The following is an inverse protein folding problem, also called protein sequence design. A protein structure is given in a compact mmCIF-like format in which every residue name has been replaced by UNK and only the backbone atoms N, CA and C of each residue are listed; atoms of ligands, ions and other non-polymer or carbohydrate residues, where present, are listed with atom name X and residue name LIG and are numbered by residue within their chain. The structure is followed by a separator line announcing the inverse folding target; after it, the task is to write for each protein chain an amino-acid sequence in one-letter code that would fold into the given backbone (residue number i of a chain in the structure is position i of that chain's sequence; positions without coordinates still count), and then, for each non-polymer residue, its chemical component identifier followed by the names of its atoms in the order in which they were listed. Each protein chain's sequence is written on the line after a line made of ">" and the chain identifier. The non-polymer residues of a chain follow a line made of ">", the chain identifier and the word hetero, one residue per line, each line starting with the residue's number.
data_IF_912915962176
#
_entry.id   IF_912915962176
#
_cell.length_a   1.000
_cell.length_b   1.000
_cell.length_c   1.000
_cell.angle_alpha   90.00
_cell.angle_beta   90.00
_cell.angle_gamma   90.00
#
_symmetry.space_group_name_H-M   'P 1'
#
loop_
_entity.id
_entity.type
_entity.pdbx_description
1 polymer ?
#
# COMPACT_ATOMS: atom_id res chain seq x y z
N UNK A 1 -14.60 11.32 -4.13
CA UNK A 1 -14.95 11.09 -2.82
C UNK A 1 -15.17 10.28 -2.46
N UNK A 2 -15.51 9.43 -1.08
CA UNK A 2 -15.73 8.52 -0.45
C UNK A 2 -17.57 8.78 -0.17
N UNK A 3 -18.35 8.24 -0.84
CA UNK A 3 -20.34 8.12 -0.58
C UNK A 3 -20.64 7.62 0.70
N UNK A 4 -20.03 7.74 1.43
CA UNK A 4 -20.45 7.27 3.09
C UNK A 4 -20.22 8.57 4.03
N UNK A 5 -22.05 8.70 4.13
CA UNK A 5 -22.48 9.48 5.18
C UNK A 5 -21.45 9.73 6.32
N UNK A 6 -21.10 8.91 7.26
CA UNK A 6 -20.01 8.49 8.39
C UNK A 6 -18.94 7.78 8.03
N UNK A 7 -17.51 8.79 8.02
CA UNK A 7 -16.29 8.33 7.93
C UNK A 7 -15.92 7.95 8.92
N UNK A 8 -15.48 6.59 8.94
CA UNK A 8 -14.85 5.60 9.56
C UNK A 8 -13.28 6.16 10.23
N UNK A 9 -12.61 7.18 11.27
CA UNK A 9 -11.68 7.71 11.57
C UNK A 9 -10.35 6.58 10.98
N UNK A 10 -9.40 6.98 10.32
CA UNK A 10 -8.50 5.94 10.08
C UNK A 10 -7.19 6.83 9.94
N UNK A 11 -5.80 6.10 9.95
CA UNK A 11 -4.42 7.07 9.87
C UNK A 11 -3.93 6.61 9.03
N UNK A 12 -2.93 7.38 8.44
CA UNK A 12 -1.58 7.52 7.56
C UNK A 12 -0.63 7.39 8.16
N UNK A 13 0.34 6.56 8.11
CA UNK A 13 1.49 6.81 8.70
C UNK A 13 2.91 7.38 7.57
N UNK A 14 4.08 7.85 7.78
CA UNK A 14 4.93 8.29 7.50
C UNK A 14 6.27 8.47 8.20
N UNK A 15 7.48 8.25 8.18
CA UNK A 15 8.35 7.37 8.75
C UNK A 15 10.09 8.13 7.99
N UNK A 16 10.69 8.78 8.98
CA UNK A 16 12.17 8.98 8.76
C UNK A 16 13.46 7.76 8.21
N UNK A 17 11.99 6.57 8.67
CA UNK A 17 12.63 5.21 8.41
C UNK A 17 14.17 5.10 9.42
N UNK A 18 14.27 5.41 10.59
CA UNK A 18 15.50 5.52 11.30
C UNK A 18 15.15 3.97 12.27
N UNK A 19 16.32 3.11 12.18
CA UNK A 19 15.84 2.01 12.64
C UNK A 19 17.15 2.07 13.84
N UNK A 20 16.51 1.36 14.53
CA UNK A 20 17.38 0.78 16.33
C UNK A 20 16.96 -0.06 16.94
N UNK A 21 17.96 -0.85 17.12
CA UNK A 21 18.05 -2.09 18.28
C UNK A 21 17.28 -1.86 19.63
N UNK A 22 15.89 -2.81 19.59
CA UNK A 22 15.09 -2.48 20.92
C UNK A 22 15.87 -2.36 22.10
N UNK A 23 16.61 -3.00 22.59
CA UNK A 23 17.30 -2.93 23.65
C UNK A 23 18.26 -1.56 24.05
N UNK A 24 18.59 -1.63 22.98
CA UNK A 24 19.71 0.28 22.68
C UNK A 24 18.50 1.65 23.25
N UNK A 25 17.37 1.15 22.20
CA UNK A 25 16.48 2.14 22.87
C UNK A 25 16.06 2.34 24.13
N UNK A 26 15.59 0.65 24.35
CA UNK A 26 15.29 1.01 26.03
C UNK A 26 16.02 0.99 27.11
N UNK A 27 17.58 1.07 26.87
CA UNK A 27 18.62 1.74 27.40
C UNK A 27 18.96 3.44 27.42
N UNK A 28 18.58 3.57 26.16
CA UNK A 28 18.18 5.24 25.88
C UNK A 28 17.51 5.83 26.91
N UNK A 29 16.49 5.46 26.30
CA UNK A 29 15.37 5.69 27.72
C UNK A 29 15.47 6.13 29.27
N UNK A 30 16.15 4.65 29.91
CA UNK A 30 16.11 4.37 30.92
C UNK A 30 17.17 5.63 31.45
N UNK A 31 18.49 5.87 30.77
CA UNK A 31 19.20 6.90 30.83
C UNK A 31 18.99 8.20 30.47
N UNK A 32 18.08 8.43 30.05
CA UNK A 32 17.21 10.02 29.83
C UNK A 32 16.76 10.98 31.13
N UNK A 33 16.43 9.62 32.26
CA UNK A 33 16.07 9.93 33.67
C UNK A 33 15.28 10.64 33.79
N UNK A 34 14.01 10.60 33.27
CA UNK A 34 13.02 11.53 33.36
C UNK A 34 12.58 12.38 32.74
N UNK A 35 13.00 12.29 31.55
CA UNK A 35 12.67 13.16 30.25
C UNK A 35 11.28 12.25 29.45
N UNK A 36 10.71 12.54 28.69
CA UNK A 36 9.59 11.75 27.81
C UNK A 36 10.04 11.58 27.43
N UNK A 37 9.71 10.12 26.84
CA UNK A 37 10.68 9.09 25.72
C UNK A 37 10.56 10.14 24.39
N UNK A 38 9.52 10.67 24.15
CA UNK A 38 8.86 11.23 22.71
C UNK A 38 9.35 12.82 22.65
N UNK A 39 9.91 13.19 23.74
CA UNK A 39 10.19 14.39 23.67
C UNK A 39 11.60 14.09 23.67
N UNK A 40 12.17 13.11 23.91
CA UNK A 40 14.36 13.20 23.89
C UNK A 40 13.67 12.44 22.47
N UNK A 41 12.83 11.67 21.69
CA UNK A 41 13.26 11.23 20.48
C UNK A 41 12.80 12.38 19.55
N UNK A 42 12.02 13.31 19.76
CA UNK A 42 11.64 14.60 18.71
C UNK A 42 13.06 15.88 18.45
N UNK A 43 14.01 15.66 19.75
CA UNK A 43 15.53 16.39 19.50
C UNK A 43 16.24 15.10 18.77
N UNK A 44 16.51 14.10 18.67
CA UNK A 44 16.79 13.50 17.86
C UNK A 44 16.46 12.62 16.54
N UNK A 45 15.28 12.79 16.27
CA UNK A 45 14.87 12.77 15.36
C UNK A 45 14.08 14.01 14.37
N UNK A 46 14.85 15.00 14.37
CA UNK A 46 14.92 16.16 13.70
C UNK A 46 13.66 17.14 14.01
N UNK A 47 13.01 17.10 15.07
CA UNK A 47 12.28 17.59 15.27
C UNK A 47 10.18 17.55 15.19
N UNK A 48 10.64 16.13 14.46
CA UNK A 48 9.59 15.09 13.63
C UNK A 48 8.37 15.35 14.68
N UNK A 49 7.26 15.65 14.27
CA UNK A 49 5.75 16.10 15.13
C UNK A 49 5.37 15.02 15.93
N UNK A 50 5.50 13.76 15.38
CA UNK A 50 4.84 12.63 15.96
C UNK A 50 6.09 11.40 15.86
N UNK A 51 6.84 11.04 17.20
CA UNK A 51 7.44 9.87 16.82
C UNK A 51 6.73 8.37 17.49
N UNK A 52 7.11 7.59 16.65
CA UNK A 52 6.77 6.18 17.17
C UNK A 52 7.46 5.26 16.84
N UNK A 53 6.96 3.81 17.42
CA UNK A 53 7.87 2.77 16.92
C UNK A 53 7.08 1.78 16.10
N UNK A 54 7.47 1.35 14.83
CA UNK A 54 7.06 0.26 14.29
C UNK A 54 7.56 -0.91 14.55
N UNK A 55 7.21 -2.26 15.09
CA UNK A 55 8.73 -3.26 15.70
C UNK A 55 8.92 -3.93 14.41
N UNK A 56 10.13 -3.92 13.79
CA UNK A 56 10.34 -5.16 12.85
C UNK A 56 11.18 -6.46 13.16
N UNK A 57 10.09 -7.36 12.89
CA UNK A 57 10.14 -9.02 13.08
C UNK A 57 11.47 -9.53 12.62
N UNK A 58 12.89 -9.55 13.04
CA UNK A 58 13.96 -10.33 12.86
C UNK A 58 14.07 -11.70 12.92
N UNK A 59 14.49 -12.58 12.37
CA UNK A 59 14.83 -13.70 12.26
C UNK A 59 15.11 -14.99 13.56
N UNK A 60 15.84 -13.71 14.12
CA UNK A 60 16.28 -14.55 15.99
C UNK A 60 15.82 -13.83 16.94
N UNK A 61 14.80 -13.14 16.50
CA UNK A 61 13.32 -12.26 17.83
C UNK A 61 12.28 -13.42 17.55
N UNK A 62 12.10 -14.31 18.69
CA UNK A 62 11.25 -14.60 19.76
C UNK A 62 9.47 -14.33 19.03
N UNK A 63 8.97 -14.70 18.64
CA UNK A 63 7.70 -14.52 18.39
C UNK A 63 6.70 -13.84 18.81
N UNK A 64 6.77 -13.86 20.42
CA UNK A 64 6.20 -13.53 21.74
C UNK A 64 6.60 -11.92 22.09
N UNK A 65 7.88 -11.91 21.46
CA UNK A 65 8.62 -10.59 21.74
C UNK A 65 8.12 -9.76 20.83
N UNK A 66 8.14 -10.08 19.63
CA UNK A 66 7.60 -9.43 18.94
C UNK A 66 5.77 -9.08 18.58
N UNK A 67 5.10 -9.90 19.16
CA UNK A 67 3.91 -10.08 19.36
C UNK A 67 3.61 -8.76 20.68
N UNK A 68 4.42 -8.68 21.87
CA UNK A 68 4.37 -7.65 22.96
C UNK A 68 4.61 -6.06 22.21
N UNK A 69 5.80 -6.37 21.20
CA UNK A 69 6.09 -4.86 20.77
C UNK A 69 4.81 -4.42 19.80
N UNK A 70 4.32 -5.31 18.78
CA UNK A 70 2.97 -5.01 17.90
C UNK A 70 2.06 -4.52 19.17
N UNK A 71 1.51 -5.08 19.90
CA UNK A 71 0.51 -4.45 20.80
C UNK A 71 1.03 -3.35 21.52
N UNK A 72 2.27 -2.93 22.02
CA UNK A 72 2.29 -1.90 22.22
C UNK A 72 2.19 -0.59 21.26
N UNK A 73 2.53 -0.63 20.06
CA UNK A 73 2.72 -0.12 18.41
C UNK A 73 1.00 0.23 18.50
N UNK A 74 0.34 -0.89 18.87
CA UNK A 74 -1.09 -0.12 18.43
C UNK A 74 -1.81 0.29 19.73
N UNK A 75 -1.16 0.17 20.57
CA UNK A 75 -1.85 1.16 21.89
C UNK A 75 -1.17 2.56 21.71
N UNK A 76 -0.12 2.42 21.27
CA UNK A 76 0.40 4.11 20.72
C UNK A 76 -0.70 4.71 19.57
N UNK A 77 -0.71 3.93 18.85
CA UNK A 77 -1.53 4.26 17.70
C UNK A 77 -2.86 4.80 18.08
N UNK A 78 -3.47 3.87 19.18
CA UNK A 78 -4.83 4.06 19.71
C UNK A 78 -4.39 5.80 19.82
N UNK A 79 -3.49 5.98 21.05
CA UNK A 79 -3.26 7.25 21.57
C UNK A 79 -3.03 8.10 21.03
N UNK A 80 -2.67 8.07 20.19
CA UNK A 80 -1.86 9.22 19.02
C UNK A 80 -2.87 9.83 18.15
N UNK A 81 -3.72 8.63 17.63
CA UNK A 81 -4.88 8.82 16.73
C UNK A 81 -6.34 8.72 16.75
N UNK A 82 -6.73 8.29 18.18
CA UNK A 82 -8.10 8.08 18.62
C UNK A 82 -8.58 6.93 17.92
N UNK A 83 -8.14 6.06 17.47
CA UNK A 83 -8.32 4.82 16.86
C UNK A 83 -8.75 3.58 17.61
N UNK A 84 -9.40 2.94 18.18
CA UNK A 84 -10.02 2.14 19.22
C UNK A 84 -9.29 0.88 18.75
N UNK A 85 -9.18 0.85 17.76
CA UNK A 85 -9.36 -0.45 17.22
C UNK A 85 -8.16 -0.68 15.85
N UNK A 86 -6.77 -0.92 15.99
CA UNK A 86 -6.13 -1.11 14.98
C UNK A 86 -6.52 -2.22 14.58
N UNK A 87 -6.55 -2.76 13.42
CA UNK A 87 -6.97 -3.72 12.61
C UNK A 87 -5.80 -3.68 10.99
N UNK A 88 -5.88 -4.76 10.59
CA UNK A 88 -4.98 -5.18 9.63
C UNK A 88 -5.72 -4.66 8.45
N UNK A 89 -7.03 -4.19 8.36
CA UNK A 89 -7.58 -3.96 7.04
C UNK A 89 -7.01 -1.94 7.09
N UNK A 90 -6.90 -1.83 8.55
CA UNK A 90 -6.58 -0.21 8.56
C UNK A 90 -5.06 -0.29 7.55
N UNK A 91 -4.20 -0.93 8.18
CA UNK A 91 -2.95 -1.24 7.58
C UNK A 91 -2.63 -1.40 6.11
N UNK A 92 -3.85 -2.19 5.68
CA UNK A 92 -4.00 -1.85 3.85
C UNK A 92 -4.42 -0.58 3.42
N UNK A 93 -5.35 -0.04 4.83
CA UNK A 93 -5.38 1.88 3.85
C UNK A 93 -4.00 2.72 3.86
N UNK A 94 -3.42 2.11 5.15
CA UNK A 94 -2.19 2.88 5.39
C UNK A 94 -1.12 2.95 4.36
N UNK A 95 -1.10 1.77 3.75
CA UNK A 95 -0.35 1.50 2.44
C UNK A 95 -0.84 1.94 1.34
N UNK A 96 -2.27 2.29 1.17
CA UNK A 96 -2.95 2.43 0.14
C UNK A 96 -2.86 4.31 0.29
N UNK A 97 -3.31 4.78 0.99
CA UNK A 97 -2.75 6.03 1.24
C UNK A 97 -1.45 6.77 0.79
N UNK A 98 -0.38 5.67 1.57
CA UNK A 98 1.28 5.51 1.34
C UNK A 98 1.46 5.92 -0.32
N UNK A 99 0.98 5.17 -1.07
CA UNK A 99 1.21 4.89 -2.53
C UNK A 99 0.03 6.13 -3.24
N UNK A 100 -1.04 6.21 -2.76
CA UNK A 100 -1.61 7.54 -3.23
C UNK A 100 -0.94 8.77 -2.49
N UNK A 101 0.07 9.23 -1.67
CA UNK A 101 0.85 9.66 -1.17
C UNK A 101 2.10 10.14 -2.42
N UNK A 102 2.49 9.01 -3.04
CA UNK A 102 3.60 8.87 -4.19
C UNK A 102 2.87 9.24 -5.71
N UNK A 103 1.92 8.47 -5.92
CA UNK A 103 1.14 8.61 -6.53
C UNK A 103 0.62 10.15 -7.28
N UNK A 104 0.25 10.98 -6.42
CA UNK A 104 -0.24 12.34 -6.41
C UNK A 104 1.08 13.49 -5.56
N UNK A 105 2.44 12.93 -5.76
CA UNK A 105 3.45 13.55 -5.34
C UNK A 105 3.61 14.70 -4.16
N UNK A 106 2.78 14.18 -3.51
CA UNK A 106 2.23 14.48 -2.01
C UNK A 106 3.56 14.45 -0.81
N UNK A 107 3.85 15.57 -0.27
CA UNK A 107 4.54 16.03 0.97
C UNK A 107 4.56 14.73 2.05
N UNK A 108 5.74 14.43 2.54
CA UNK A 108 5.82 12.82 3.43
C UNK A 108 5.78 13.96 4.99
N UNK A 109 6.13 15.07 5.13
CA UNK A 109 7.05 16.12 5.65
C UNK A 109 5.53 16.88 6.00
N UNK A 110 4.84 17.27 5.30
CA UNK A 110 3.91 18.61 5.42
C UNK A 110 3.07 18.31 6.77
N UNK A 111 2.60 17.25 7.26
CA UNK A 111 1.28 16.75 8.20
C UNK A 111 2.44 16.67 9.63
N UNK A 112 3.01 15.48 9.78
CA UNK A 112 4.12 14.83 11.13
C UNK A 112 5.44 15.01 11.32
N UNK A 113 6.00 14.93 9.48
CA UNK A 113 7.07 15.36 9.47
C UNK A 113 8.19 13.86 9.28
N UNK A 114 7.37 13.10 8.26
CA UNK A 114 8.06 12.04 7.68
C UNK A 114 9.23 11.34 7.17
N UNK A 115 10.15 12.31 6.89
CA UNK A 115 11.07 12.27 5.73
C UNK A 115 11.07 12.53 4.92
N UNK A 116 11.51 11.50 3.49
CA UNK A 116 11.04 11.78 1.89
C UNK A 116 10.55 10.75 1.56
N UNK A 117 10.25 10.37 0.26
CA UNK A 117 10.42 9.26 -0.72
C UNK A 117 11.38 8.03 -0.15
N UNK A 118 12.63 8.30 -0.43
CA UNK A 118 13.36 7.34 0.32
C UNK A 118 12.93 6.66 1.38
N UNK A 119 12.71 7.41 2.97
CA UNK A 119 12.62 7.37 3.50
C UNK A 119 11.32 6.00 3.50
N UNK A 120 10.11 6.64 2.67
CA UNK A 120 9.12 5.93 2.80
C UNK A 120 8.72 4.44 2.32
N UNK A 121 9.53 4.65 0.96
CA UNK A 121 9.53 3.61 0.37
C UNK A 121 10.21 2.51 1.12
N UNK A 122 10.99 2.41 2.23
CA UNK A 122 11.93 1.42 3.07
C UNK A 122 10.91 1.23 3.61
N UNK A 123 9.93 1.90 4.34
CA UNK A 123 8.65 1.35 5.17
C UNK A 123 7.55 0.61 4.81
N UNK A 124 7.46 0.54 3.51
CA UNK A 124 5.92 -0.14 2.90
C UNK A 124 6.65 -1.72 3.05
N UNK A 125 7.85 -2.61 3.46
CA UNK A 125 7.60 -4.03 3.59
C UNK A 125 7.61 -4.28 4.82
N UNK A 126 7.68 -3.43 6.07
CA UNK A 126 7.22 -3.58 7.36
C UNK A 126 5.97 -3.42 7.69
N UNK A 127 4.89 -2.44 6.81
CA UNK A 127 3.72 -2.38 7.00
C UNK A 127 2.64 -3.79 6.97
N UNK A 128 3.48 -4.30 5.47
CA UNK A 128 3.22 -5.43 4.90
C UNK A 128 3.31 -6.36 5.80
N UNK A 129 4.60 -6.57 6.61
CA UNK A 129 4.63 -7.88 7.44
C UNK A 129 4.14 -7.70 8.62
N UNK A 130 3.62 -6.55 8.98
CA UNK A 130 2.24 -6.19 10.12
C UNK A 130 1.00 -6.75 9.62
N UNK A 131 0.37 -6.77 8.62
CA UNK A 131 -0.56 -7.28 8.20
C UNK A 131 -0.38 -8.44 7.91
N UNK A 132 0.72 -9.30 7.25
CA UNK A 132 0.89 -10.65 6.83
C UNK A 132 0.57 -11.68 8.67
N UNK A 133 1.58 -10.44 9.54
CA UNK A 133 1.39 -11.35 10.75
C UNK A 133 -0.02 -11.59 11.42
N UNK A 134 -0.87 -10.34 11.32
CA UNK A 134 -2.33 -10.30 11.68
C UNK A 134 -2.75 -11.39 10.78
N UNK A 135 -3.20 -11.79 9.53
CA UNK A 135 -3.80 -12.47 8.76
C UNK A 135 -3.17 -13.84 8.80
N UNK A 136 -2.17 -14.36 9.04
CA UNK A 136 -1.81 -15.60 9.26
C UNK A 136 -1.71 -16.43 10.98
N UNK A 137 -1.57 -15.75 11.59
CA UNK A 137 -2.27 -15.78 13.30
C UNK A 137 -3.58 -15.60 13.28
N UNK A 138 -4.88 -14.83 12.68
CA UNK A 138 -6.49 -14.65 12.30
C UNK A 138 -6.60 -15.87 12.32
N UNK A 139 -6.18 -16.49 10.72
CA UNK A 139 -6.61 -17.26 9.78
C UNK A 139 -6.82 -16.84 8.84
N UNK A 140 -7.27 -15.14 8.67
CA UNK A 140 -7.74 -14.46 7.83
C UNK A 140 -7.65 -14.57 6.16
N UNK A 141 -6.21 -15.08 6.08
CA UNK A 141 -6.11 -15.11 4.45
C UNK A 141 -7.02 -15.50 3.73
N UNK A 142 -7.69 -16.84 3.76
CA UNK A 142 -8.94 -16.77 3.01
C UNK A 142 -9.93 -16.87 2.73
N UNK A 143 -10.27 -16.06 3.86
CA UNK A 143 -11.37 -14.77 3.57
C UNK A 143 -11.19 -13.84 2.74
N UNK A 144 -10.30 -13.10 2.80
CA UNK A 144 -9.25 -12.09 2.12
C UNK A 144 -9.34 -12.41 0.29
N UNK A 145 -8.73 -14.01 0.63
CA UNK A 145 -9.09 -14.32 -1.04
C UNK A 145 -10.12 -14.42 -1.85
N UNK A 146 -10.84 -14.57 -1.07
CA UNK A 146 -12.65 -14.81 -1.41
C UNK A 146 -12.99 -13.01 -1.52
N UNK A 147 -12.70 -12.61 -0.81
CA UNK A 147 -13.36 -11.44 -0.71
C UNK A 147 -12.59 -10.70 -2.07
N UNK A 148 -10.97 -10.86 -2.34
CA UNK A 148 -10.43 -10.45 -3.51
C UNK A 148 -10.84 -10.91 -5.04
N UNK A 149 -11.41 -12.42 -4.86
CA UNK A 149 -12.25 -13.01 -5.83
C UNK A 149 -13.46 -12.64 -6.52
N UNK A 150 -14.11 -11.90 -5.20
CA UNK A 150 -15.32 -11.69 -5.74
C UNK A 150 -15.83 -10.10 -6.22
N UNK A 151 -14.04 -9.14 -5.59
CA UNK A 151 -14.25 -7.31 -6.50
C UNK A 151 -13.83 -8.21 -7.93
N UNK A 152 -12.58 -8.84 -8.44
CA UNK A 152 -12.26 -9.29 -9.64
C UNK A 152 -13.96 -9.79 -10.35
N UNK A 153 -14.80 -10.80 -9.89
CA UNK A 153 -15.86 -10.87 -10.45
C UNK A 153 -16.99 -9.99 -10.56
N UNK A 154 -17.07 -9.01 -9.99
CA UNK A 154 -17.98 -7.81 -9.49
C UNK A 154 -18.01 -7.48 -11.06
N UNK A 155 -19.81 -7.69 -11.35
CA UNK A 155 -20.33 -7.47 -12.46
C UNK A 155 -19.89 -5.83 -13.04
N UNK A 156 -19.62 -5.50 -14.40
CA UNK A 156 -19.53 -3.93 -14.37
C UNK A 156 -20.18 -3.00 -14.38
N UNK A 157 -21.82 -3.57 -13.66
CA UNK A 157 -22.59 -2.58 -13.53
C UNK A 157 -22.66 -2.02 -11.89
N UNK A 158 -21.21 -2.27 -11.44
CA UNK A 158 -21.48 -2.10 -10.13
C UNK A 158 -19.92 -1.10 -10.09
N UNK A 159 -18.98 -1.07 -10.99
CA UNK A 159 -17.83 -0.44 -11.16
C UNK A 159 -17.73 0.73 -11.03
N UNK A 160 -18.57 1.65 -11.23
CA UNK A 160 -18.46 2.80 -11.16
C UNK A 160 -18.84 3.03 -9.71
N UNK A 161 -20.02 2.74 -9.02
CA UNK A 161 -20.39 2.72 -7.81
C UNK A 161 -18.83 1.93 -6.73
N UNK A 162 -18.72 0.70 -7.77
CA UNK A 162 -17.26 0.61 -6.49
C UNK A 162 -16.14 1.72 -6.41
N UNK A 163 -15.99 2.91 -7.33
CA UNK A 163 -15.16 3.82 -7.39
C UNK A 163 -14.95 4.81 -6.21
N UNK A 164 -16.39 5.12 -5.08
CA UNK A 164 -16.56 5.85 -4.48
C UNK A 164 -16.68 5.02 -2.55
N UNK A 165 -16.60 3.91 -2.99
CA UNK A 165 -16.63 3.03 -1.82
C UNK A 165 -14.45 3.15 -1.50
N UNK A 166 -15.06 2.91 0.67
CA UNK A 166 -13.86 3.20 0.78
C UNK A 166 -12.67 1.73 0.97
N UNK A 167 -13.09 0.58 0.72
CA UNK A 167 -13.04 -0.51 0.43
C UNK A 167 -13.31 -0.82 -1.29
N UNK A 168 -12.46 -0.01 -1.99
CA UNK A 168 -12.97 -0.10 -3.58
C UNK A 168 -11.98 -0.51 -4.15
N UNK A 169 -11.20 -0.04 -5.60
CA UNK A 169 -10.33 -0.45 -6.38
C UNK A 169 -8.94 -0.53 -5.96
N UNK A 170 -8.71 0.67 -5.23
CA UNK A 170 -7.50 1.08 -4.66
C UNK A 170 -7.34 0.11 -3.48
N UNK A 171 -7.59 -0.30 -2.89
CA UNK A 171 -7.61 -0.68 -1.44
C UNK A 171 -7.64 -2.62 -1.47
N UNK A 172 -8.52 -3.13 -2.84
CA UNK A 172 -8.52 -4.57 -3.16
C UNK A 172 -7.43 -4.31 -3.78
N UNK A 173 -6.42 -3.49 -5.04
CA UNK A 173 -5.57 -3.77 -5.50
C UNK A 173 -3.74 -3.96 -4.62
N UNK A 174 -4.37 -2.70 -3.18
CA UNK A 174 -2.95 -2.93 -2.14
C UNK A 174 -3.10 -4.78 -1.25
N UNK A 175 -4.61 -5.04 -1.23
CA UNK A 175 -5.18 -6.46 -0.41
C UNK A 175 -3.79 -7.27 -1.30
N UNK A 176 -4.14 -7.29 -2.72
CA UNK A 176 -3.55 -8.37 -3.57
C UNK A 176 -1.86 -8.60 -2.90
N UNK A 177 -1.28 -7.61 -2.94
CA UNK A 177 0.19 -7.71 -1.85
C UNK A 177 0.28 -8.81 -0.83
N UNK A 178 -1.22 -8.51 0.06
CA UNK A 178 -0.78 -9.73 0.86
C UNK A 178 -1.41 -11.14 0.66
N UNK A 179 -2.31 -11.44 -0.47
CA UNK A 179 -2.76 -12.89 -0.90
C UNK A 179 -2.58 -13.30 -2.00
N UNK A 180 -2.22 -12.51 -3.28
CA UNK A 180 -1.89 -12.92 -4.14
C UNK A 180 0.00 -13.58 -4.52
N UNK A 181 -0.13 -14.60 -4.72
CA UNK A 181 1.02 -14.22 -5.41
C UNK A 181 1.86 -13.75 -6.58
N UNK A 182 2.93 -13.74 -7.28
CA UNK A 182 3.32 -13.11 -8.19
C UNK A 182 2.49 -13.59 -9.67
N UNK A 183 2.31 -14.68 -9.56
CA UNK A 183 1.59 -15.33 -10.76
C UNK A 183 0.57 -15.17 -10.88
N UNK A 184 -0.41 -15.20 -10.05
CA UNK A 184 -1.95 -15.02 -9.81
C UNK A 184 -2.19 -12.97 -9.96
N UNK A 185 -1.27 -12.05 -9.75
CA UNK A 185 -1.27 -10.87 -9.73
C UNK A 185 -0.52 -10.60 -11.30
N UNK A 186 0.25 -11.32 -12.21
CA UNK A 186 0.50 -11.39 -13.60
C UNK A 186 -0.96 -11.64 -14.34
N UNK A 187 -1.40 -12.16 -13.79
CA UNK A 187 -2.17 -12.85 -14.69
C UNK A 187 -3.95 -11.63 -14.48
N UNK A 188 -3.94 -11.21 -13.40
CA UNK A 188 -4.60 -10.22 -12.76
C UNK A 188 -4.71 -8.92 -13.03
N UNK A 189 -3.20 -8.70 -13.19
CA UNK A 189 -2.94 -7.20 -13.00
C UNK A 189 -3.65 -6.53 -13.94
N UNK A 190 -3.79 -6.41 -15.05
CA UNK A 190 -4.56 -6.05 -16.54
C UNK A 190 -5.95 -5.65 -15.91
N UNK A 191 -6.69 -6.58 -15.31
CA UNK A 191 -7.76 -6.43 -15.06
C UNK A 191 -7.90 -5.29 -14.00
N UNK A 192 -7.48 -5.65 -12.39
CA UNK A 192 -6.90 -4.53 -11.86
C UNK A 192 -7.34 -3.05 -12.35
N UNK A 193 -6.02 -2.93 -13.01
CA UNK A 193 -5.75 -1.67 -13.96
C UNK A 193 -6.98 -0.95 -14.60
N UNK A 194 -7.84 -1.91 -15.35
CA UNK A 194 -9.11 -1.31 -15.81
C UNK A 194 -9.91 -0.84 -14.92
N UNK A 195 -9.85 -1.55 -13.75
CA UNK A 195 -10.41 -1.31 -12.16
C UNK A 195 -10.48 0.37 -12.18
N UNK A 196 -9.05 0.60 -11.88
CA UNK A 196 -8.33 1.48 -11.53
C UNK A 196 -8.71 2.95 -12.43
N UNK A 197 -8.34 2.53 -13.91
CA UNK A 197 -8.83 3.64 -14.71
C UNK A 197 -10.69 3.74 -14.98
N UNK A 198 -11.03 2.98 -14.86
CA UNK A 198 -12.82 3.45 -14.52
C UNK A 198 -12.96 3.89 -13.14
N UNK A 199 -12.09 3.76 -11.98
CA UNK A 199 -12.01 4.66 -10.75
C UNK A 199 -11.79 6.00 -11.41
N UNK A 200 -10.69 6.30 -12.31
CA UNK A 200 -10.63 7.38 -12.19
C UNK A 200 -11.36 8.54 -13.06
N UNK A 201 -11.86 7.78 -14.23
CA UNK A 201 -12.72 8.34 -15.19
C UNK A 201 -14.19 8.83 -14.00
N UNK A 202 -14.53 8.22 -13.29
CA UNK A 202 -15.68 7.97 -12.42
C UNK A 202 -15.44 9.64 -11.56
N UNK A 203 -14.51 9.53 -10.73
CA UNK A 203 -13.96 10.87 -10.03
C UNK A 203 -13.86 11.46 -10.71
N UNK A 204 -13.35 11.76 -11.75
CA UNK A 204 -12.61 12.96 -12.93
C UNK A 204 -14.39 13.98 -13.09
N UNK A 205 -15.68 12.52 -13.95
CA UNK A 205 -16.59 13.51 -14.22
C UNK A 205 -17.74 13.55 -13.22
N UNK A 206 -17.49 12.66 -11.83
CA UNK A 206 -18.57 13.17 -10.59
C UNK A 206 -17.96 13.00 -9.42
N UNK A 207 -17.01 13.92 -8.92
CA UNK A 207 -16.73 14.09 -7.85
C UNK A 207 -17.26 13.61 -6.73
N UNK A 208 -18.41 14.01 -6.68
CA UNK A 208 -19.65 13.81 -5.69
C UNK A 208 -20.08 12.44 -5.69
N UNK A 209 -19.94 11.55 -6.63
CA UNK A 209 -20.46 10.41 -6.21
C UNK A 209 -21.16 9.70 -7.60
N UNK A 210 -21.10 8.52 -8.52
CA UNK A 210 -22.25 8.11 -9.35
C UNK A 210 -22.16 6.81 -9.26
N UNK A 211 -22.76 5.66 -10.13
CA UNK A 211 -23.69 4.87 -9.72
C UNK A 211 -23.66 4.36 -11.52
N UNK A 212 -23.30 5.37 -12.76
CA UNK A 212 -22.91 5.10 -14.10
C UNK A 212 -22.15 6.38 -14.44
N UNK A 213 -21.39 6.03 -15.59
CA UNK A 213 -20.75 7.14 -16.53
C UNK A 213 -21.52 7.89 -17.25
N UNK A 214 -21.89 9.13 -16.87
CA UNK A 214 -22.69 9.91 -18.06
C UNK A 214 -21.74 10.91 -19.16
N UNK A 215 -20.74 10.62 -18.82
CA UNK A 215 -19.44 11.10 -19.83
C UNK A 215 -18.20 9.75 -20.02
N UNK A 216 -18.43 9.47 -20.92
CA UNK A 216 -17.46 8.19 -21.50
C UNK A 216 -16.24 8.43 -22.78
N UNK A 217 -16.32 9.98 -22.52
CA UNK A 217 -15.08 10.49 -23.27
C UNK A 217 -13.70 10.45 -22.68
N UNK A 218 -12.92 10.31 -23.45
CA UNK A 218 -11.71 9.70 -22.43
C UNK A 218 -11.01 11.06 -21.92
N UNK A 219 -10.56 11.29 -21.09
CA UNK A 219 -9.64 12.48 -20.62
C UNK A 219 -8.36 12.49 -20.49
N UNK A 220 -7.73 13.82 -20.51
CA UNK A 220 -6.70 13.86 -20.55
C UNK A 220 -5.55 13.01 -19.53
N UNK A 221 -4.51 12.48 -19.96
CA UNK A 221 -3.39 11.53 -18.80
C UNK A 221 -3.60 12.27 -17.60
N UNK A 222 -3.31 13.10 -17.39
CA UNK A 222 -3.36 13.97 -16.37
C UNK A 222 -4.63 13.22 -15.04
N UNK A 223 -5.63 12.69 -15.56
CA UNK A 223 -7.02 12.51 -14.78
C UNK A 223 -6.68 10.71 -14.58
N UNK A 224 -5.61 10.30 -14.85
CA UNK A 224 -5.91 8.71 -14.75
C UNK A 224 -4.16 8.56 -14.65
N UNK A 225 -3.17 9.59 -14.32
CA UNK A 225 -1.76 9.40 -13.71
C UNK A 225 -2.06 8.85 -12.62
N UNK A 226 -2.53 9.20 -11.65
CA UNK A 226 -2.41 8.94 -10.13
C UNK A 226 -2.68 7.04 -10.12
N UNK A 227 -3.78 6.90 -10.72
CA UNK A 227 -3.74 5.52 -11.15
C UNK A 227 -2.87 4.64 -11.16
N UNK A 228 -2.32 5.26 -12.12
CA UNK A 228 -1.31 4.51 -13.15
C UNK A 228 0.05 3.81 -12.41
N UNK A 229 0.57 5.44 -11.56
CA UNK A 229 1.49 5.35 -10.67
C UNK A 229 1.28 4.07 -9.63
N UNK A 230 0.10 4.69 -8.90
CA UNK A 230 -0.35 4.04 -8.03
C UNK A 230 -0.23 2.21 -8.09
N UNK A 231 -0.74 2.12 -9.72
CA UNK A 231 -0.84 0.56 -10.02
C UNK A 231 0.79 0.17 -10.36
N UNK A 232 1.96 1.24 -10.57
CA UNK A 232 2.98 0.68 -10.64
C UNK A 232 3.92 0.24 -10.08
N UNK A 233 3.30 1.19 -8.61
CA UNK A 233 4.28 1.25 -7.19
C UNK A 233 3.64 -0.26 -6.93
N UNK A 234 2.61 -0.92 -6.99
CA UNK A 234 1.96 -2.40 -6.19
C UNK A 234 2.83 -3.26 -7.30
N UNK A 235 2.73 -2.74 -8.60
CA UNK A 235 3.96 -4.06 -9.31
C UNK A 235 5.43 -4.09 -9.07
N UNK A 236 5.90 -2.26 -8.77
CA UNK A 236 6.89 -2.71 -8.46
C UNK A 236 7.44 -3.67 -7.04
N UNK A 237 6.52 -3.18 -5.83
CA UNK A 237 6.34 -3.89 -4.86
C UNK A 237 6.52 -5.62 -4.92
N UNK A 238 5.44 -6.13 -5.81
CA UNK A 238 5.38 -7.52 -6.52
C UNK A 238 7.21 -7.90 -6.79
N UNK A 239 7.62 -6.76 -7.66
CA UNK A 239 8.90 -6.78 -7.90
C UNK A 239 10.07 -7.29 -6.95
N UNK A 240 10.16 -6.69 -6.08
CA UNK A 240 10.71 -6.45 -4.81
C UNK A 240 10.59 -7.82 -4.04
N UNK A 241 9.50 -8.71 -4.59
CA UNK A 241 9.04 -10.21 -3.54
C UNK A 241 9.36 -11.51 -4.62
N UNK A 242 10.05 -10.49 -5.68
CA UNK A 242 10.12 -11.71 -6.68
C UNK A 242 11.00 -13.15 -6.54
N UNK A 243 11.75 -12.52 -5.54
CA UNK A 243 12.33 -13.77 -4.94
C UNK A 243 12.06 -14.79 -4.00
N UNK A 244 10.62 -14.61 -3.30
CA UNK A 244 9.82 -15.22 -2.33
C UNK A 244 9.60 -16.87 -3.12
N UNK A 245 10.47 -17.84 -2.10
CA UNK A 245 9.90 -19.34 -2.58
C UNK A 245 8.49 -19.16 -2.57
N UNK A 246 7.96 -19.95 -3.70
CA UNK A 246 6.71 -20.91 -3.81
C UNK A 246 6.46 -21.73 -2.31
N UNK A 247 5.62 -21.35 -1.34
CA UNK A 247 5.38 -22.53 -0.31
C UNK A 247 3.82 -23.57 -0.72
N UNK A 248 4.44 -24.59 -0.58
CA UNK A 248 3.59 -25.27 -0.58
C UNK A 248 2.90 -26.27 0.22
N UNK A 249 2.84 -25.30 1.63
CA UNK A 249 2.38 -25.21 3.20
C UNK A 249 1.14 -24.66 2.77
N UNK A 250 0.42 -25.45 4.14
CA UNK A 250 -1.45 -24.72 4.37
C UNK A 250 -1.03 -23.14 4.68
N UNK A 251 0.13 -22.02 4.68
CA UNK A 251 -0.01 -21.10 4.36
C UNK A 251 -0.23 -19.87 3.31
N UNK A 252 0.40 -20.83 2.30
CA UNK A 252 0.55 -20.34 1.07
C UNK A 252 1.55 -18.92 0.45
N UNK A 253 1.22 -17.90 -0.41
CA UNK A 253 1.52 -16.68 -0.24
C UNK A 253 1.99 -15.87 0.99
N UNK A 254 1.24 -15.84 1.95
CA UNK A 254 1.34 -14.84 3.02
C UNK A 254 2.06 -15.42 4.59
N UNK A 255 2.04 -16.96 4.17
CA UNK A 255 3.04 -17.09 5.08
C UNK A 255 4.94 -17.27 4.73
N UNK A 256 4.90 -17.42 3.20
CA UNK A 256 6.06 -17.03 2.18
C UNK A 256 6.43 -15.83 2.38
N UNK A 257 5.69 -14.74 2.05
CA UNK A 257 5.86 -13.56 2.30
C UNK A 257 6.44 -13.16 3.84
N UNK A 258 6.04 -13.35 5.08
CA UNK A 258 6.20 -12.99 6.08
C UNK A 258 7.46 -13.65 6.21
N UNK A 259 8.08 -14.88 6.25
CA UNK A 259 8.82 -15.53 6.29
C UNK A 259 10.37 -15.04 5.56
N UNK A 260 9.79 -14.66 4.23
CA UNK A 260 10.85 -13.85 3.65
C UNK A 260 11.19 -12.15 4.02
N UNK A 261 10.33 -11.48 4.29
CA UNK A 261 10.78 -10.61 4.98
C UNK A 261 11.44 -10.25 6.23
N UNK A 262 11.24 -11.22 7.02
CA UNK A 262 11.45 -11.31 8.59
C UNK A 262 12.85 -11.94 8.46
N UNK A 263 13.17 -12.46 6.99
CA UNK A 263 15.26 -13.42 7.11
C UNK A 263 15.99 -12.45 5.87
N UNK A 264 15.09 -11.30 5.11
CA UNK A 264 15.71 -10.63 3.95
C UNK A 264 15.79 -8.99 4.19
N UNK A 265 15.96 -8.77 5.10
CA UNK A 265 16.22 -7.15 5.54
C UNK A 265 17.39 -6.47 4.44
N UNK A 266 18.37 -7.23 4.21
CA UNK A 266 18.94 -6.51 3.26
C UNK A 266 18.68 -6.41 1.94
N UNK A 267 18.99 -7.32 1.07
CA UNK A 267 17.94 -7.95 0.04
C UNK A 267 16.54 -6.78 0.16
N UNK A 268 15.99 -6.59 0.69
CA UNK A 268 14.93 -5.57 1.06
C UNK A 268 15.07 -4.40 0.94
N UNK A 269 16.01 -4.19 1.62
CA UNK A 269 16.27 -2.62 1.79
C UNK A 269 17.07 -2.56 -0.25
N UNK A 270 18.05 -3.40 -0.96
CA UNK A 270 18.62 -2.68 -1.83
C UNK A 270 17.43 -2.42 -3.09
N UNK A 271 16.54 -3.37 -3.00
CA UNK A 271 15.52 -3.92 -3.99
C UNK A 271 14.11 -2.34 -3.43
N UNK A 272 13.83 -1.95 -2.27
CA UNK A 272 13.72 -0.78 -2.49
C UNK A 272 14.19 0.36 -2.98
N UNK A 273 15.32 1.21 -2.42
CA UNK A 273 16.17 1.45 -3.57
C UNK A 273 15.87 1.43 -4.88
N UNK A 274 16.19 0.26 -5.05
CA UNK A 274 15.48 -0.10 -6.97
C UNK A 274 14.47 0.15 -7.38
N UNK A 275 12.98 -0.04 -6.40
CA UNK A 275 11.99 0.35 -6.91
C UNK A 275 11.57 1.86 -6.94
N UNK A 276 12.42 2.67 -6.02
CA UNK A 276 12.30 3.69 -5.59
C UNK A 276 12.75 4.81 -6.74
N UNK A 277 13.74 3.90 -7.40
CA UNK A 277 14.64 4.21 -8.54
C UNK A 277 13.66 4.36 -9.87
N UNK A 278 13.46 3.11 -10.09
CA UNK A 278 12.48 3.02 -11.08
C UNK A 278 11.49 3.91 -11.06
N UNK A 279 10.46 3.64 -9.85
CA UNK A 279 9.30 4.61 -10.33
C UNK A 279 9.81 6.29 -10.69
N UNK A 280 10.64 6.53 -9.58
CA UNK A 280 11.23 8.06 -10.60
C UNK A 280 11.68 8.03 -11.66
N UNK A 281 12.92 7.53 -12.16
CA UNK A 281 13.31 7.59 -13.22
C UNK A 281 12.13 6.72 -14.70
N UNK A 282 11.77 6.09 -14.51
CA UNK A 282 10.89 5.61 -15.32
C UNK A 282 9.54 5.54 -15.48
N UNK A 283 8.75 5.62 -14.28
CA UNK A 283 7.49 6.13 -14.25
C UNK A 283 6.90 7.20 -14.15
N UNK A 284 7.39 8.25 -13.13
CA UNK A 284 6.93 9.34 -13.01
C UNK A 284 7.45 10.34 -14.56
N UNK A 285 7.90 10.60 -15.29
CA UNK A 285 8.34 11.03 -16.48
C UNK A 285 7.57 10.61 -17.76
N UNK A 286 6.26 9.80 -17.40
CA UNK A 286 5.92 9.30 -18.59
C UNK A 286 4.32 10.53 -18.34
N UNK A 287 3.99 10.76 -19.67
CA UNK A 287 3.38 11.54 -20.04
C UNK A 287 2.23 11.30 -21.40
N UNK A 288 1.90 9.99 -21.76
CA UNK A 288 0.85 9.45 -22.05
C UNK A 288 0.58 7.76 -21.43
N UNK A 289 -0.62 7.20 -22.09
CA UNK A 289 -1.23 6.08 -21.46
C UNK A 289 0.03 5.12 -22.41
N UNK A 290 -0.16 5.36 -23.67
CA UNK A 290 0.86 4.18 -24.49
C UNK A 290 2.71 3.94 -23.69
N UNK A 291 2.87 5.33 -23.39
CA UNK A 291 4.61 5.07 -22.87
C UNK A 291 4.55 4.42 -21.49
N UNK A 292 3.16 5.03 -20.73
CA UNK A 292 2.75 3.81 -19.40
C UNK A 292 2.93 2.14 -19.67
N UNK A 293 2.06 2.20 -20.66
CA UNK A 293 1.89 0.35 -21.03
C UNK A 293 3.19 -0.02 -21.22
N UNK A 294 4.31 0.82 -22.06
CA UNK A 294 5.35 0.61 -21.97
C UNK A 294 6.41 -0.04 -21.30
N UNK A 295 6.56 0.70 -20.12
CA UNK A 295 7.44 0.93 -19.34
C UNK A 295 6.97 0.20 -18.17
N UNK A 296 5.42 -0.23 -18.07
CA UNK A 296 4.63 -1.21 -16.85
C UNK A 296 4.87 -2.67 -18.09
N UNK A 297 5.40 -2.78 -19.35
CA UNK A 297 5.38 -3.79 -19.70
C UNK A 297 4.23 -5.10 -19.70
N UNK A 298 3.05 -3.87 -20.40
CA UNK A 298 2.28 -4.52 -20.69
C UNK A 298 1.39 -4.14 -22.19
N UNK A 299 2.43 -4.26 -23.20
CA UNK A 299 1.87 -4.32 -24.44
C UNK A 299 1.67 -5.69 -25.22
N UNK A 300 2.51 -6.50 -24.09
CA UNK A 300 2.07 -7.73 -25.11
C UNK A 300 1.04 -8.50 -24.35
N UNK A 301 0.69 -7.58 -23.42
CA UNK A 301 -1.15 -8.03 -22.29
C UNK A 301 -2.10 -7.15 -22.92
N UNK A 302 -1.78 -5.99 -23.59
CA UNK A 302 -2.99 -5.18 -24.38
C UNK A 302 -2.46 -4.57 -25.70
N UNK A 303 -2.90 -5.06 -26.88
CA UNK A 303 -2.82 -5.14 -28.16
C UNK A 303 -3.20 -3.85 -28.72
N UNK A 304 -3.81 -3.30 -28.36
CA UNK A 304 -4.54 -2.06 -28.85
C UNK A 304 -4.26 -0.93 -27.71
N UNK A 305 -3.07 -0.17 -27.41
CA UNK A 305 -3.15 0.77 -26.40
C UNK A 305 -4.43 1.92 -26.63
N UNK A 306 -4.57 2.37 -28.25
CA UNK A 306 -5.24 3.75 -28.17
C UNK A 306 -6.72 3.28 -28.27
N UNK A 307 -7.34 2.17 -28.28
CA UNK A 307 -8.75 1.66 -28.40
C UNK A 307 -9.24 1.64 -26.91
N UNK A 308 -7.83 1.13 -26.10
CA UNK A 308 -8.22 0.42 -24.76
C UNK A 308 -9.11 1.34 -24.06
N UNK A 309 -8.86 2.48 -23.66
CA UNK A 309 -9.36 3.05 -22.75
C UNK A 309 -10.89 3.81 -23.23
N UNK A 310 -10.99 3.87 -24.69
CA UNK A 310 -12.70 3.79 -25.24
C UNK A 310 -13.44 2.64 -25.17
N UNK A 311 -12.80 1.58 -25.22
CA UNK A 311 -13.57 0.20 -25.15
C UNK A 311 -13.74 -0.21 -24.03
N UNK A 312 -12.76 0.22 -22.61
CA UNK A 312 -12.98 0.00 -21.65
C UNK A 312 -13.97 0.82 -21.13
N UNK A 313 -14.28 1.93 -21.63
CA UNK A 313 -15.11 3.07 -20.97
C UNK A 313 -16.72 3.00 -21.72
N UNK A 314 -16.49 2.59 -22.80
CA UNK A 314 -17.89 2.17 -23.32
C UNK A 314 -18.68 0.72 -23.01
N UNK A 315 -17.65 0.11 -22.40
CA UNK A 315 -18.05 -1.86 -21.56
C UNK A 315 -18.72 -1.21 -20.56
N UNK A 316 -18.95 0.15 -19.71
CA UNK A 316 -19.20 0.04 -18.01
C UNK A 316 -20.38 0.94 -18.62
N UNK A 317 -21.30 0.77 -18.00
CA UNK A 317 -22.83 1.46 -17.87
C UNK A 317 -22.58 3.08 -18.17
#
# INVERSE_FOLDING_TARGET
>A
MENKPRKQQGYSSVSHFNIVHYDCHLAAVRLARGREEWESAALQNANTKCNGLLPVWGPHVPESAFATCLARHNTYLQECTGQREPTYQLNIHDIKLLFLRFAMEQSFSADTGGGGRESNIHLIPYIIHTVLYVLNTTRATSREEKNLQAFLEQPKEKWVESAFEVDGPHYFTVLALHVLPPEKWRATRVEILRRLLVTSQARAVAPGGATRLTDKTVKDYSAYRSSLLFWALVDLIYNMFKKVPTSNTEGGWSCSLAEYIRHNDMPIYEAADKALKTFQEEFMPVETFSEFLDVAGLLSEITDPESFLKDLLSSVP
#
